data_IF_829771872102
#
_entry.id   IF_829771872102
#
_cell.length_a   1.000
_cell.length_b   1.000
_cell.length_c   1.000
_cell.angle_alpha   90.00
_cell.angle_beta   90.00
_cell.angle_gamma   90.00
#
_symmetry.space_group_name_H-M   'P 1'
#
loop_
_entity.id
_entity.type
_entity.pdbx_description
1 polymer ?
#
# COMPACT_ATOMS: atom_id res chain seq x y z
N UNK A 1 14.65 4.48 -13.40
CA UNK A 1 13.95 3.16 -13.42
C UNK A 1 13.72 3.06 -12.10
N UNK A 2 12.80 2.73 -11.21
CA UNK A 2 12.62 2.12 -9.98
C UNK A 2 12.89 0.77 -9.82
N UNK A 3 13.65 -0.36 -9.17
CA UNK A 3 13.50 -1.43 -9.27
C UNK A 3 12.55 -2.27 -8.63
N UNK A 4 11.75 -3.26 -9.00
CA UNK A 4 11.11 -4.25 -8.03
C UNK A 4 11.38 -4.44 -6.77
N UNK A 5 12.38 -4.41 -6.23
CA UNK A 5 12.97 -4.07 -4.67
C UNK A 5 12.43 -2.52 -3.94
N UNK A 6 12.75 -1.50 -4.84
CA UNK A 6 12.26 -0.34 -4.49
C UNK A 6 11.08 -0.02 -4.11
N UNK A 7 10.07 -0.43 -5.29
CA UNK A 7 8.30 -0.39 -5.24
C UNK A 7 8.25 -1.37 -3.92
N UNK A 8 8.63 -2.42 -3.68
CA UNK A 8 8.49 -3.40 -2.50
C UNK A 8 8.96 -2.74 -1.22
N UNK A 9 10.06 -2.09 -1.06
CA UNK A 9 10.00 -0.94 0.28
C UNK A 9 9.28 0.13 -0.03
N UNK A 10 9.13 1.10 -0.70
CA UNK A 10 8.25 1.67 -1.03
C UNK A 10 6.69 1.62 -0.12
N UNK A 11 6.18 0.33 -0.96
CA UNK A 11 4.81 -0.36 0.15
C UNK A 11 5.39 -0.97 1.23
N UNK A 12 6.29 -1.33 1.67
CA UNK A 12 6.28 -1.32 3.53
C UNK A 12 6.48 -0.69 4.08
N UNK A 13 7.13 0.71 3.60
CA UNK A 13 7.15 1.91 4.72
C UNK A 13 5.82 2.70 4.73
N UNK A 14 5.25 2.49 3.32
CA UNK A 14 3.37 3.44 3.23
C UNK A 14 2.98 2.38 4.42
N UNK A 15 2.81 0.89 4.23
CA UNK A 15 1.80 -0.08 4.67
C UNK A 15 2.25 0.29 6.74
N UNK A 16 3.59 0.31 6.79
CA UNK A 16 4.07 0.76 7.95
C UNK A 16 3.82 2.20 8.62
N UNK A 17 3.32 3.23 7.84
CA UNK A 17 3.45 4.42 8.41
C UNK A 17 1.94 4.36 8.39
N UNK A 18 0.91 3.58 7.68
CA UNK A 18 -0.41 3.58 7.81
C UNK A 18 -0.62 2.81 8.88
N UNK A 19 -0.25 1.68 9.53
CA UNK A 19 -0.46 0.70 10.76
C UNK A 19 -0.27 1.55 11.56
N UNK A 20 1.31 3.02 11.88
CA UNK A 20 1.42 3.78 12.70
C UNK A 20 0.18 4.66 13.11
N UNK A 21 -0.27 5.46 11.70
CA UNK A 21 -0.73 6.50 12.00
C UNK A 21 -1.75 6.58 11.61
N UNK A 22 -2.40 5.73 10.73
CA UNK A 22 -3.66 5.29 10.35
C UNK A 22 -4.23 3.69 10.56
N UNK A 23 -4.29 3.21 11.81
CA UNK A 23 -4.31 1.98 12.07
C UNK A 23 -5.85 1.51 11.52
N UNK A 24 -6.58 2.75 11.39
CA UNK A 24 -8.34 1.76 10.85
C UNK A 24 -8.04 2.08 9.60
N UNK A 25 -7.07 2.68 8.78
CA UNK A 25 -6.83 2.09 7.16
C UNK A 25 -6.05 0.89 7.21
N UNK A 26 -5.09 0.82 8.39
CA UNK A 26 -4.71 -0.42 7.97
C UNK A 26 -5.61 -1.77 8.24
N UNK A 27 -6.23 -2.03 9.09
CA UNK A 27 -7.35 -2.49 9.62
C UNK A 27 -8.13 -2.93 8.12
N UNK A 28 -8.41 -2.45 7.23
CA UNK A 28 -9.59 -2.24 5.71
C UNK A 28 -8.06 -3.19 5.02
N UNK A 29 -6.76 -2.28 4.99
CA UNK A 29 -5.87 -3.34 4.26
C UNK A 29 -5.27 -4.47 4.57
N UNK A 30 -5.22 -4.71 5.80
CA UNK A 30 -4.81 -6.40 6.11
C UNK A 30 -6.03 -7.64 6.17
N UNK A 31 -7.65 -6.75 5.53
CA UNK A 31 -8.48 -8.00 4.71
C UNK A 31 -8.48 -8.10 3.29
N UNK A 32 -7.37 -7.23 2.70
CA UNK A 32 -6.61 -7.70 1.73
C UNK A 32 -5.63 -8.12 1.53
N UNK A 33 -5.39 -9.42 2.36
CA UNK A 33 -4.02 -10.16 1.86
C UNK A 33 -3.30 -9.83 0.74
N UNK A 34 -2.61 -8.96 0.31
CA UNK A 34 -1.47 -9.21 -0.44
C UNK A 34 -0.43 -9.89 -0.62
N UNK A 35 -0.73 -11.38 -1.78
CA UNK A 35 -0.05 -12.11 -1.32
C UNK A 35 1.33 -12.00 -2.01
N UNK A 36 1.98 -11.23 -1.06
CA UNK A 36 3.38 -11.32 -1.38
C UNK A 36 4.52 -11.86 -0.40
N UNK A 37 3.59 -12.73 0.21
CA UNK A 37 4.72 -14.16 0.23
C UNK A 37 3.85 -15.73 0.26
N UNK A 38 3.24 -15.88 -0.48
CA UNK A 38 2.57 -17.31 -0.89
C UNK A 38 2.56 -17.51 -2.52
N UNK A 39 2.89 -16.62 -3.58
CA UNK A 39 2.70 -17.07 -4.70
C UNK A 39 4.29 -17.14 -4.99
N UNK A 40 4.73 -18.30 -4.78
CA UNK A 40 6.33 -18.33 -4.93
C UNK A 40 6.32 -19.03 -6.47
N UNK A 41 5.41 -18.66 -7.56
CA UNK A 41 4.95 -19.15 -8.80
C UNK A 41 4.37 -17.77 -9.70
N UNK A 42 4.04 -16.23 -8.95
CA UNK A 42 3.49 -15.51 -9.71
C UNK A 42 4.66 -14.54 -10.01
N UNK A 43 5.09 -14.40 -11.31
CA UNK A 43 5.93 -13.41 -11.67
C UNK A 43 4.76 -11.93 -11.68
N UNK A 44 4.97 -11.54 -10.07
CA UNK A 44 4.87 -9.94 -10.04
C UNK A 44 5.32 -9.00 -10.63
N UNK A 45 4.82 -8.11 -11.70
CA UNK A 45 5.43 -7.31 -12.74
C UNK A 45 5.48 -5.81 -11.50
N UNK A 46 6.86 -5.10 -12.01
CA UNK A 46 6.72 -4.29 -11.58
C UNK A 46 5.70 -3.17 -11.74
N UNK A 47 5.16 -3.35 -12.79
CA UNK A 47 3.66 -2.66 -13.11
C UNK A 47 2.56 -3.10 -12.12
N UNK A 48 2.30 -4.09 -11.50
CA UNK A 48 1.12 -4.74 -10.54
C UNK A 48 1.48 -3.96 -9.35
N UNK A 49 2.99 -3.81 -8.76
CA UNK A 49 3.63 -3.55 -7.34
C UNK A 49 3.11 -1.74 -7.51
N UNK A 50 3.32 -1.47 -8.91
CA UNK A 50 3.30 0.34 -8.96
C UNK A 50 1.84 0.74 -8.56
N UNK A 51 0.75 -0.45 -9.67
CA UNK A 51 -0.38 -0.05 -9.36
C UNK A 51 -1.44 -0.30 -8.05
N UNK A 52 -0.43 -1.04 -7.19
CA UNK A 52 -0.47 -1.51 -6.31
C UNK A 52 -0.39 -0.43 -5.19
N UNK A 53 0.77 0.28 -5.25
CA UNK A 53 1.59 1.53 -4.25
C UNK A 53 0.68 2.47 -4.84
N UNK A 54 0.20 2.60 -5.74
CA UNK A 54 -0.63 3.99 -6.06
C UNK A 54 -1.98 3.77 -5.97
N UNK A 55 -2.42 2.77 -5.80
CA UNK A 55 -4.23 2.06 -4.91
C UNK A 55 -3.70 2.80 -3.15
N UNK A 56 -2.86 2.12 -2.75
CA UNK A 56 -2.52 2.41 -1.32
C UNK A 56 -2.60 4.11 -1.58
N UNK A 57 -1.66 5.00 -2.14
CA UNK A 57 -1.50 5.93 -1.54
C UNK A 57 -2.68 6.89 -1.55
N UNK A 58 -3.52 6.25 -2.87
CA UNK A 58 -4.78 6.93 -3.27
C UNK A 58 -5.74 7.04 -2.50
N UNK A 59 -5.59 5.57 -1.59
CA UNK A 59 -6.83 5.48 -0.23
C UNK A 59 -6.45 6.22 0.85
N UNK A 60 -5.31 6.09 1.14
CA UNK A 60 -4.29 7.40 2.09
C UNK A 60 -4.36 8.67 2.07
N UNK A 61 -4.36 9.21 1.06
CA UNK A 61 -4.80 10.58 0.81
C UNK A 61 -6.27 10.71 0.43
N UNK A 62 -7.15 10.08 0.23
CA UNK A 62 -8.66 9.96 0.43
C UNK A 62 -9.14 10.22 1.67
N UNK A 63 -8.09 9.18 2.32
CA UNK A 63 -8.62 8.84 3.99
C UNK A 63 -8.45 10.24 4.61
N UNK A 64 -7.31 10.50 4.21
CA UNK A 64 -6.68 12.29 4.79
C UNK A 64 -7.05 13.34 4.85
N UNK A 65 -7.62 13.29 2.96
CA UNK A 65 -8.35 14.32 2.35
C UNK A 65 -9.94 14.20 3.63
N UNK A 66 -10.71 13.21 3.26
CA UNK A 66 -11.90 12.86 4.25
C UNK A 66 -11.54 13.34 5.63
N UNK A 67 -10.32 13.21 6.21
CA UNK A 67 -10.43 13.56 7.75
C UNK A 67 -9.82 14.49 8.27
N UNK A 68 -9.02 15.18 7.21
CA UNK A 68 -8.60 16.44 7.26
C UNK A 68 -9.63 17.97 6.53
N UNK A 69 -10.48 17.38 5.88
CA UNK A 69 -11.19 18.27 5.57
C UNK A 69 -12.61 18.13 6.18
N UNK A 70 -12.95 18.18 7.26
CA UNK A 70 -13.51 19.09 8.23
C UNK A 70 -13.40 20.21 9.18
N UNK A 71 -13.48 20.80 8.11
CA UNK A 71 -13.43 22.50 8.47
C UNK A 71 -14.35 23.53 7.62
#
# INVERSE_FOLDING_TARGET
>A
MKTLNQLMQDIIQLTTVIETQYPELYKYLSETPISLGVAQEKKISTTDLNQYLETLKSQLQHHIDTHNGKK
#
